data_IF_379842888882
#
_entry.id   IF_379842888882
#
_cell.length_a   1.000
_cell.length_b   1.000
_cell.length_c   1.000
_cell.angle_alpha   90.00
_cell.angle_beta   90.00
_cell.angle_gamma   90.00
#
_symmetry.space_group_name_H-M   'P 1'
#
loop_
_entity.id
_entity.type
_entity.pdbx_description
1 polymer ?
#
# COMPACT_ATOMS: atom_id res chain seq x y z
N UNK A 1 14.67 19.24 61.00
CA UNK A 1 14.81 20.68 60.63
C UNK A 1 14.95 21.21 58.90
N UNK A 2 14.55 21.98 59.22
CA UNK A 2 14.51 23.20 58.05
C UNK A 2 14.17 22.39 56.40
N UNK A 3 13.18 22.38 56.19
CA UNK A 3 12.27 22.63 54.54
C UNK A 3 12.97 23.92 54.05
N UNK A 4 13.65 23.87 52.72
CA UNK A 4 13.64 25.10 51.99
C UNK A 4 12.89 24.89 50.66
N UNK A 5 11.96 25.98 50.84
CA UNK A 5 10.98 26.28 49.67
C UNK A 5 11.76 27.19 48.64
N UNK A 6 11.98 26.99 47.36
CA UNK A 6 12.39 27.44 46.59
C UNK A 6 11.12 27.78 45.85
N UNK A 7 10.96 29.63 45.88
CA UNK A 7 9.85 30.16 44.58
C UNK A 7 10.06 30.42 43.25
N UNK A 8 9.59 29.90 42.67
CA UNK A 8 9.06 30.01 41.15
C UNK A 8 8.83 31.13 40.84
N UNK A 9 9.46 32.34 40.01
CA UNK A 9 8.89 33.60 39.69
C UNK A 9 8.43 33.41 38.28
N UNK A 10 7.08 33.93 38.38
CA UNK A 10 6.00 34.38 37.43
C UNK A 10 6.34 34.80 36.28
N UNK A 11 6.98 34.82 34.97
CA UNK A 11 7.29 35.36 33.53
C UNK A 11 5.88 35.18 32.97
N UNK A 12 5.37 36.58 32.97
CA UNK A 12 4.02 36.72 31.87
C UNK A 12 4.89 36.74 30.52
N UNK A 13 4.58 36.13 29.93
CA UNK A 13 5.01 36.70 28.44
C UNK A 13 3.69 36.75 27.34
N UNK A 14 3.84 38.29 27.24
CA UNK A 14 2.57 39.08 26.40
C UNK A 14 2.47 38.67 25.15
N UNK A 15 0.99 37.75 23.97
CA UNK A 15 1.87 37.89 22.66
C UNK A 15 0.72 38.85 22.43
N UNK A 16 1.72 39.62 21.41
CA UNK A 16 0.69 40.83 20.48
C UNK A 16 0.33 39.79 19.34
N UNK A 17 -1.18 39.75 18.94
CA UNK A 17 -1.64 39.86 18.13
C UNK A 17 -1.86 41.04 17.08
N UNK A 18 -0.95 40.36 15.96
CA UNK A 18 -0.75 41.08 14.27
C UNK A 18 -2.03 40.32 13.87
N UNK A 19 -2.89 40.86 13.62
CA UNK A 19 -4.19 40.93 12.66
C UNK A 19 -3.82 41.48 11.01
N UNK A 20 -3.37 40.50 10.20
CA UNK A 20 -3.24 40.87 8.93
C UNK A 20 -4.65 41.34 7.98
N UNK A 21 -5.31 41.87 8.03
CA UNK A 21 -6.51 42.31 7.00
C UNK A 21 -6.10 41.58 5.68
N UNK A 22 -6.34 40.59 5.02
CA UNK A 22 -6.26 40.43 3.40
C UNK A 22 -7.69 40.70 2.87
N UNK A 23 -7.92 41.89 1.79
CA UNK A 23 -8.75 42.29 1.37
C UNK A 23 -9.00 41.74 0.22
N UNK A 24 -10.31 41.11 0.30
CA UNK A 24 -11.06 40.49 -0.95
C UNK A 24 -11.15 41.42 -2.25
N UNK A 25 -9.96 41.28 -3.22
CA UNK A 25 -10.27 41.90 -4.18
C UNK A 25 -11.33 40.83 -5.03
N UNK A 26 -12.63 41.35 -5.24
CA UNK A 26 -13.46 40.78 -6.48
C UNK A 26 -12.94 41.31 -7.93
N UNK A 27 -12.86 40.20 -8.28
CA UNK A 27 -12.59 40.31 -10.05
C UNK A 27 -13.54 39.67 -10.88
N UNK A 28 -14.59 40.64 -11.41
CA UNK A 28 -15.73 39.87 -12.28
C UNK A 28 -15.38 39.99 -14.02
N UNK A 29 -14.87 38.82 -14.73
CA UNK A 29 -14.73 39.15 -15.89
C UNK A 29 -16.07 39.12 -16.56
N UNK A 30 -16.75 39.86 -17.61
CA UNK A 30 -17.91 40.22 -17.97
C UNK A 30 -18.01 39.19 -19.39
N UNK A 31 -18.47 38.34 -19.58
CA UNK A 31 -18.16 37.76 -20.76
C UNK A 31 -19.19 38.23 -21.95
N UNK A 32 -18.74 38.35 -23.21
CA UNK A 32 -19.64 38.78 -24.48
C UNK A 32 -20.44 37.84 -25.17
N UNK A 33 -21.36 38.41 -25.16
CA UNK A 33 -22.67 37.14 -25.41
C UNK A 33 -22.28 37.39 -27.16
N UNK A 34 -22.36 36.21 -28.08
CA UNK A 34 -22.37 36.39 -29.44
C UNK A 34 -23.85 36.50 -30.06
N UNK A 35 -24.06 37.44 -30.58
CA UNK A 35 -25.26 37.65 -31.62
C UNK A 35 -25.52 36.36 -32.85
N UNK A 36 -26.74 35.91 -32.75
CA UNK A 36 -27.19 34.99 -33.67
C UNK A 36 -27.35 35.37 -35.11
N UNK A 37 -26.17 35.02 -36.19
CA UNK A 37 -26.57 35.01 -37.44
C UNK A 37 -27.61 34.28 -38.29
N UNK A 38 -28.12 34.93 -39.40
CA UNK A 38 -29.63 34.34 -39.72
C UNK A 38 -29.34 32.92 -40.40
N UNK A 39 -29.97 31.99 -41.16
CA UNK A 39 -29.84 31.04 -41.69
C UNK A 39 -30.46 31.73 -43.04
N UNK A 40 -29.48 30.95 -44.35
CA UNK A 40 -30.28 30.79 -45.56
C UNK A 40 -31.01 29.47 -45.74
N UNK A 41 -32.32 29.76 -46.07
CA UNK A 41 -33.60 29.05 -46.88
C UNK A 41 -33.20 28.28 -48.41
N UNK A 42 -33.13 26.74 -48.12
CA UNK A 42 -33.14 26.49 -49.95
C UNK A 42 -33.93 25.48 -49.72
N UNK A 43 -34.70 26.13 -50.74
CA UNK A 43 -35.96 24.92 -51.12
C UNK A 43 -35.85 24.06 -51.71
N UNK A 44 -36.61 22.56 -51.50
CA UNK A 44 -36.25 21.13 -52.37
C UNK A 44 -36.34 21.36 -53.42
N UNK A 45 -35.81 20.19 -54.36
CA UNK A 45 -37.06 19.87 -54.83
C UNK A 45 -37.06 17.65 -54.65
N UNK A 46 -38.22 17.24 -54.51
CA UNK A 46 -38.24 15.73 -54.16
C UNK A 46 -38.14 14.97 -55.59
N UNK A 47 -37.06 13.51 -55.07
CA UNK A 47 -37.25 12.62 -55.84
C UNK A 47 -36.85 11.38 -54.92
N UNK A 48 -38.46 10.63 -55.80
CA UNK A 48 -38.63 9.58 -55.12
C UNK A 48 -38.01 8.47 -55.92
N UNK A 49 -36.91 7.72 -54.50
CA UNK A 49 -36.50 6.53 -55.16
C UNK A 49 -36.78 5.34 -55.09
N UNK A 50 -36.80 4.89 -56.09
CA UNK A 50 -36.87 3.09 -56.50
C UNK A 50 -36.84 2.45 -55.28
N UNK A 51 -37.37 1.34 -54.87
CA UNK A 51 -36.75 0.46 -54.13
C UNK A 51 -36.06 -0.69 -54.47
N UNK A 52 -34.94 -0.98 -54.28
CA UNK A 52 -34.03 -1.93 -54.82
C UNK A 52 -33.85 -3.24 -53.84
N UNK A 53 -33.67 -4.35 -54.30
CA UNK A 53 -34.53 -5.44 -53.07
C UNK A 53 -33.37 -5.28 -52.01
N UNK A 54 -34.15 -6.01 -50.72
CA UNK A 54 -33.52 -6.03 -49.09
C UNK A 54 -32.27 -7.25 -49.68
N UNK A 55 -31.37 -7.04 -49.28
CA UNK A 55 -30.08 -7.84 -48.89
C UNK A 55 -29.94 -8.45 -47.41
N UNK A 56 -29.98 -9.53 -47.54
CA UNK A 56 -30.64 -10.74 -45.93
C UNK A 56 -29.18 -10.44 -45.22
N UNK A 57 -28.95 -8.91 -44.87
CA UNK A 57 -27.82 -8.97 -43.66
C UNK A 57 -27.78 -10.25 -43.19
N UNK A 58 -26.54 -11.18 -43.67
CA UNK A 58 -25.83 -12.12 -42.51
C UNK A 58 -25.65 -11.93 -41.12
N UNK A 59 -25.64 -12.46 -39.73
CA UNK A 59 -25.37 -11.95 -38.61
C UNK A 59 -23.89 -12.06 -38.51
N UNK A 60 -23.80 -10.71 -38.01
CA UNK A 60 -22.67 -10.24 -37.72
C UNK A 60 -21.77 -11.44 -36.30
N UNK A 61 -21.08 -12.49 -36.53
CA UNK A 61 -20.71 -12.96 -35.34
C UNK A 61 -20.01 -12.45 -35.01
N UNK A 62 -19.95 -11.19 -33.78
CA UNK A 62 -19.45 -10.19 -32.68
C UNK A 62 -18.26 -11.48 -31.92
N UNK A 63 -16.85 -11.25 -32.58
CA UNK A 63 -15.86 -12.06 -32.18
C UNK A 63 -15.72 -12.25 -30.69
N UNK A 64 -16.22 -13.53 -29.94
CA UNK A 64 -16.31 -13.76 -28.57
C UNK A 64 -14.79 -13.70 -28.66
N UNK A 65 -14.20 -12.90 -27.91
CA UNK A 65 -12.64 -13.03 -27.04
C UNK A 65 -12.66 -14.24 -26.46
N UNK A 66 -11.53 -14.75 -26.96
CA UNK A 66 -11.20 -16.00 -25.97
C UNK A 66 -10.23 -15.73 -25.21
N UNK A 67 -11.05 -16.65 -24.13
CA UNK A 67 -9.91 -16.11 -22.15
C UNK A 67 -8.53 -16.02 -22.59
N UNK A 68 -7.75 -14.91 -22.46
CA UNK A 68 -6.63 -14.63 -22.43
C UNK A 68 -5.71 -15.76 -21.25
N UNK A 69 -5.64 -16.73 -21.93
CA UNK A 69 -4.26 -17.68 -20.98
C UNK A 69 -3.46 -17.10 -19.83
N UNK A 70 -3.80 -17.32 -18.63
CA UNK A 70 -2.78 -16.72 -17.67
C UNK A 70 -1.34 -16.73 -17.78
N UNK A 71 -1.17 -15.29 -17.50
CA UNK A 71 0.97 -15.03 -17.48
C UNK A 71 1.09 -15.05 -16.28
N UNK A 72 2.59 -15.86 -16.14
CA UNK A 72 3.31 -16.10 -14.85
C UNK A 72 3.80 -14.44 -14.85
N UNK A 73 3.90 -13.93 -13.71
CA UNK A 73 4.21 -12.68 -13.78
C UNK A 73 4.40 -12.08 -12.42
N UNK A 74 5.25 -11.08 -11.54
CA UNK A 74 5.49 -10.51 -10.44
C UNK A 74 4.43 -10.20 -9.99
N UNK A 75 3.74 -10.40 -8.76
CA UNK A 75 2.92 -9.77 -8.02
C UNK A 75 3.10 -9.08 -7.07
N UNK A 76 2.81 -8.13 -6.05
CA UNK A 76 2.99 -7.20 -5.23
C UNK A 76 1.86 -7.48 -4.44
N UNK A 77 2.43 -8.04 -3.10
CA UNK A 77 1.49 -8.32 -1.74
C UNK A 77 2.22 -7.42 -0.86
N UNK A 78 0.97 -6.76 0.10
CA UNK A 78 0.96 -5.63 1.14
C UNK A 78 0.87 -7.12 2.14
N UNK A 79 1.53 -7.43 3.53
CA UNK A 79 1.43 -8.09 4.58
C UNK A 79 2.08 -7.46 5.61
N UNK A 80 1.33 -8.53 6.67
CA UNK A 80 1.32 -7.62 8.55
C UNK A 80 2.56 -8.05 9.08
N UNK A 81 3.23 -7.37 9.53
CA UNK A 81 4.58 -7.64 10.35
C UNK A 81 4.05 -6.81 11.76
N UNK A 82 4.60 -7.07 12.85
CA UNK A 82 4.97 -6.24 14.06
C UNK A 82 6.46 -5.70 13.50
N UNK A 83 6.63 -4.31 13.60
CA UNK A 83 7.59 -3.58 13.29
C UNK A 83 8.30 -3.48 14.59
N UNK A 84 7.96 -3.72 15.85
CA UNK A 84 8.59 -3.29 17.45
C UNK A 84 7.78 -2.07 18.00
N UNK A 85 6.77 -1.31 17.37
CA UNK A 85 5.89 -0.58 17.71
C UNK A 85 4.44 -0.23 17.38
N UNK A 86 4.28 -1.74 16.90
CA UNK A 86 2.86 -1.58 16.33
C UNK A 86 2.92 -2.54 14.73
N UNK A 87 1.51 -2.99 13.94
CA UNK A 87 1.38 -3.56 12.99
C UNK A 87 1.55 -2.54 11.91
N UNK A 88 2.57 -2.87 10.94
CA UNK A 88 2.66 -2.42 9.82
C UNK A 88 2.89 -3.00 8.47
N UNK A 89 2.89 -2.69 7.26
CA UNK A 89 2.57 -3.41 5.88
C UNK A 89 3.90 -3.37 5.51
N UNK A 90 4.59 -4.69 4.99
CA UNK A 90 5.57 -4.74 4.35
C UNK A 90 5.37 -5.62 3.32
N UNK A 91 6.32 -5.33 2.32
CA UNK A 91 6.04 -5.59 0.65
C UNK A 91 6.77 -7.00 0.28
N UNK A 92 6.07 -7.81 -0.13
CA UNK A 92 6.92 -9.19 -0.51
C UNK A 92 6.67 -9.03 -2.47
N UNK A 93 7.20 -10.05 -3.02
CA UNK A 93 6.91 -10.14 -4.28
C UNK A 93 7.11 -11.48 -4.57
N UNK A 94 5.97 -12.18 -5.04
CA UNK A 94 5.25 -13.25 -6.06
C UNK A 94 5.25 -13.48 -6.75
N UNK A 95 5.76 -14.76 -7.70
CA UNK A 95 5.89 -15.16 -9.12
C UNK A 95 4.03 -15.97 -9.03
N UNK A 96 3.22 -15.59 -9.73
CA UNK A 96 1.86 -16.01 -9.79
C UNK A 96 1.08 -15.87 -11.35
N UNK A 97 -0.06 -17.14 -11.51
CA UNK A 97 -0.13 -16.95 -12.98
C UNK A 97 -1.99 -15.68 -12.61
N UNK A 98 -1.71 -14.71 -13.46
CA UNK A 98 -2.68 -13.46 -13.40
C UNK A 98 -3.41 -13.63 -15.08
N UNK A 99 -4.71 -12.71 -14.56
CA UNK A 99 -5.17 -12.98 -16.03
C UNK A 99 -4.62 -11.29 -16.62
N UNK A 100 -5.65 -10.69 -17.46
CA UNK A 100 -5.57 -9.38 -17.26
C UNK A 100 -5.78 -8.27 -16.53
N UNK A 101 -6.57 -8.54 -15.63
CA UNK A 101 -6.89 -7.92 -14.52
C UNK A 101 -5.75 -8.30 -13.28
N UNK A 102 -4.59 -7.30 -13.06
CA UNK A 102 -3.50 -8.21 -12.32
C UNK A 102 -4.46 -7.56 -11.02
N UNK A 103 -4.94 -6.16 -10.87
CA UNK A 103 -5.56 -5.92 -9.06
C UNK A 103 -6.37 -7.21 -8.52
N UNK A 104 -7.51 -7.73 -9.45
CA UNK A 104 -8.12 -8.70 -9.47
C UNK A 104 -7.65 -9.63 -8.80
N UNK A 105 -6.88 -10.22 -9.59
CA UNK A 105 -5.93 -11.77 -9.38
C UNK A 105 -5.73 -11.58 -8.36
N UNK A 106 -4.29 -10.07 -7.97
CA UNK A 106 -3.75 -10.03 -6.96
C UNK A 106 -4.40 -10.29 -5.57
N UNK A 107 -5.47 -9.40 -5.62
CA UNK A 107 -6.83 -9.70 -4.18
C UNK A 107 -7.08 -11.15 -3.68
N UNK A 108 -7.78 -11.77 -5.06
CA UNK A 108 -8.09 -13.00 -5.07
C UNK A 108 -7.02 -13.77 -4.70
N UNK A 109 -5.90 -13.71 -4.64
CA UNK A 109 -4.29 -14.32 -4.42
C UNK A 109 -4.16 -14.28 -3.03
N UNK A 110 -4.39 -12.38 -2.53
CA UNK A 110 -3.88 -12.56 -1.02
C UNK A 110 -5.55 -13.20 0.11
N UNK A 111 -6.21 -13.01 -0.05
CA UNK A 111 -7.97 -13.95 0.15
C UNK A 111 -7.94 -15.58 0.31
N UNK A 112 -6.81 -16.25 -0.78
CA UNK A 112 -6.63 -17.11 -0.54
C UNK A 112 -5.50 -17.91 0.02
N UNK A 113 -6.66 -19.12 1.04
CA UNK A 113 -5.65 -19.91 1.98
C UNK A 113 -4.34 -20.47 1.67
N UNK A 114 -4.69 -20.83 0.63
CA UNK A 114 -2.99 -20.91 -0.21
C UNK A 114 -1.55 -19.89 -0.28
N UNK A 115 -2.36 -18.41 -0.05
CA UNK A 115 -1.05 -17.43 -0.30
C UNK A 115 -0.53 -16.95 1.37
N UNK A 116 0.53 -17.73 1.32
CA UNK A 116 1.45 -17.65 2.39
C UNK A 116 2.81 -16.62 2.17
N UNK A 117 3.11 -15.94 3.00
CA UNK A 117 4.27 -15.27 3.36
C UNK A 117 5.43 -15.85 3.27
N UNK A 118 6.63 -15.38 2.64
CA UNK A 118 7.89 -15.96 2.89
C UNK A 118 8.55 -15.68 4.05
N UNK A 119 8.08 -14.38 4.76
CA UNK A 119 8.81 -14.81 5.75
C UNK A 119 7.67 -15.10 6.79
N UNK A 120 8.11 -15.89 8.35
CA UNK A 120 6.92 -16.28 9.52
C UNK A 120 6.64 -15.33 10.24
N UNK A 121 7.68 -13.82 10.33
CA UNK A 121 7.39 -12.99 10.71
C UNK A 121 5.84 -12.43 10.27
N UNK A 122 5.52 -12.60 8.73
CA UNK A 122 4.65 -11.88 8.42
C UNK A 122 3.30 -12.45 8.40
N UNK A 123 1.98 -11.84 8.42
CA UNK A 123 0.76 -12.63 8.38
C UNK A 123 0.16 -11.68 7.82
N UNK A 124 -1.02 -12.52 6.95
CA UNK A 124 -1.86 -12.24 5.91
C UNK A 124 -3.28 -11.98 6.80
N UNK A 125 -3.84 -11.14 6.87
CA UNK A 125 -5.02 -10.90 8.14
C UNK A 125 -6.34 -11.70 7.33
N UNK A 126 -6.22 -11.82 5.87
CA UNK A 126 -7.31 -12.03 5.09
C UNK A 126 -7.53 -13.59 5.21
N UNK A 127 -6.02 -14.56 5.53
CA UNK A 127 -6.39 -15.89 5.22
C UNK A 127 -7.45 -17.18 5.68
N UNK A 128 -8.34 -16.59 6.23
CA UNK A 128 -9.36 -16.88 6.90
C UNK A 128 -10.71 -17.42 6.11
N UNK A 129 -10.76 -17.69 5.01
CA UNK A 129 -11.18 -17.90 3.95
C UNK A 129 -12.37 -16.99 3.53
N UNK A 130 -12.17 -15.57 3.40
CA UNK A 130 -12.68 -14.42 2.91
C UNK A 130 -12.56 -14.65 1.20
N UNK A 131 -13.11 -13.92 0.44
CA UNK A 131 -13.22 -14.17 -1.22
C UNK A 131 -13.77 -12.91 -1.84
N UNK A 132 -13.20 -12.39 -2.74
CA UNK A 132 -13.09 -11.24 -3.48
C UNK A 132 -14.12 -12.18 -4.28
N UNK A 133 -15.82 -11.43 -4.56
CA UNK A 133 -16.44 -11.52 -5.52
C UNK A 133 -16.29 -10.70 -6.99
N UNK A 134 -15.90 -9.71 -7.01
CA UNK A 134 -15.21 -8.93 -7.92
C UNK A 134 -15.10 -7.27 -7.64
N UNK A 135 -14.49 -7.04 -8.69
CA UNK A 135 -14.27 -5.46 -9.10
C UNK A 135 -14.84 -4.36 -9.78
N UNK A 136 -15.48 -3.60 -9.63
CA UNK A 136 -16.00 -2.37 -10.71
C UNK A 136 -14.95 -1.53 -10.86
N UNK A 137 -15.01 -0.58 -11.57
CA UNK A 137 -14.29 0.51 -11.78
C UNK A 137 -15.01 1.91 -12.43
N UNK A 138 -14.97 3.00 -11.53
CA UNK A 138 -15.39 4.46 -12.17
C UNK A 138 -14.23 5.22 -11.82
N UNK A 139 -13.62 5.57 -13.51
CA UNK A 139 -12.56 6.21 -13.66
C UNK A 139 -11.59 6.05 -12.38
N UNK A 140 -10.76 6.25 -11.61
CA UNK A 140 -9.86 5.75 -10.69
C UNK A 140 -10.28 5.07 -9.57
N UNK A 141 -11.56 5.51 -9.40
CA UNK A 141 -12.25 4.14 -8.47
C UNK A 141 -12.58 3.05 -8.23
N UNK A 142 -12.13 1.96 -7.26
CA UNK A 142 -12.38 0.58 -7.75
C UNK A 142 -13.28 0.09 -6.40
N UNK A 143 -14.47 -0.20 -6.41
CA UNK A 143 -15.26 -1.00 -6.08
C UNK A 143 -15.15 -2.21 -5.92
N UNK A 144 -14.51 -2.99 -4.70
CA UNK A 144 -14.15 -4.05 -4.63
C UNK A 144 -15.27 -4.80 -3.96
N UNK A 145 -16.54 -5.41 -4.35
CA UNK A 145 -16.96 -6.95 -3.83
C UNK A 145 -16.55 -7.71 -2.95
N UNK A 146 -16.46 -8.40 -1.75
CA UNK A 146 -16.15 -9.04 -0.94
C UNK A 146 -17.44 -10.33 -0.09
N UNK A 147 -16.72 -11.31 -0.21
CA UNK A 147 -17.47 -12.06 1.17
C UNK A 147 -16.00 -12.30 2.27
N UNK A 148 -17.00 -11.91 3.08
CA UNK A 148 -15.98 -11.83 4.13
C UNK A 148 -16.15 -12.67 5.33
N UNK A 149 -15.08 -13.74 5.72
CA UNK A 149 -15.12 -14.58 6.69
C UNK A 149 -14.82 -13.91 8.08
N UNK A 150 -15.16 -14.22 9.04
CA UNK A 150 -14.84 -13.61 10.19
C UNK A 150 -13.38 -13.14 10.47
N UNK A 151 -13.25 -11.65 10.67
CA UNK A 151 -12.14 -10.84 10.96
C UNK A 151 -12.00 -10.74 12.55
N UNK A 152 -11.25 -11.34 13.11
CA UNK A 152 -11.33 -11.26 14.43
C UNK A 152 -9.79 -10.28 14.97
N UNK A 153 -9.88 -8.89 14.68
CA UNK A 153 -8.88 -8.18 15.09
C UNK A 153 -9.19 -6.89 15.74
N UNK A 154 -8.78 -6.64 16.82
CA UNK A 154 -9.19 -5.06 17.33
C UNK A 154 -8.60 -3.57 16.19
N UNK A 155 -9.15 -2.95 16.92
CA UNK A 155 -9.49 -1.52 15.67
C UNK A 155 -8.17 -1.38 14.75
N UNK A 156 -6.68 -1.75 15.30
CA UNK A 156 -5.46 -1.33 14.68
C UNK A 156 -5.43 -2.31 13.52
N UNK A 157 -5.37 -3.51 13.64
CA UNK A 157 -5.52 -5.14 13.08
C UNK A 157 -6.43 -4.90 11.97
N UNK A 158 -8.01 -4.49 12.44
CA UNK A 158 -8.98 -3.91 11.19
C UNK A 158 -7.80 -2.87 9.95
N UNK A 159 -8.16 -2.15 10.49
CA UNK A 159 -7.37 -0.63 9.94
C UNK A 159 -5.77 -1.17 8.45
N UNK A 160 -5.25 -1.93 9.21
CA UNK A 160 -4.58 -2.96 8.55
C UNK A 160 -4.60 -4.01 8.13
N UNK A 161 -5.87 -4.56 7.85
CA UNK A 161 -6.68 -5.37 7.22
C UNK A 161 -7.19 -4.45 5.79
N UNK A 162 -7.34 -3.54 6.02
CA UNK A 162 -7.83 -2.55 4.94
C UNK A 162 -6.83 -2.01 4.59
N UNK A 163 -5.52 -1.63 4.41
CA UNK A 163 -4.22 -1.45 3.80
C UNK A 163 -3.71 -2.32 3.30
N UNK A 164 -3.61 -3.24 3.83
CA UNK A 164 -3.42 -4.53 2.92
C UNK A 164 -3.95 -4.77 1.69
N UNK A 165 -5.73 -4.71 1.56
CA UNK A 165 -6.65 -4.32 0.35
C UNK A 165 -6.01 -3.80 -0.46
N UNK A 166 -6.09 -2.04 0.00
CA UNK A 166 -6.03 -1.32 -0.68
C UNK A 166 -4.59 -1.04 -1.16
N UNK A 167 -3.29 -1.37 -0.76
CA UNK A 167 -2.05 -1.15 -0.74
C UNK A 167 -1.45 -2.23 -1.98
N UNK A 168 -2.32 -3.71 -1.91
CA UNK A 168 -2.12 -4.58 -2.84
C UNK A 168 -2.83 -4.54 -4.15
N UNK A 169 -4.48 -4.01 -3.66
CA UNK A 169 -4.41 -3.42 -5.10
C UNK A 169 -4.05 -2.60 -6.15
N UNK A 170 -3.63 -1.62 -5.53
CA UNK A 170 -3.24 -0.32 -6.08
C UNK A 170 -1.61 0.00 -6.85
N UNK A 171 -1.15 -1.55 -5.69
CA UNK A 171 0.42 -2.35 -6.32
C UNK A 171 0.25 -2.69 -7.98
N UNK A 172 -0.90 -3.45 -8.00
CA UNK A 172 -0.68 -4.16 -9.51
C UNK A 172 -1.85 -3.69 -10.06
N UNK A 173 -2.54 -2.38 -9.78
CA UNK A 173 -3.07 -1.46 -11.09
C UNK A 173 -3.20 0.03 -10.55
N UNK A 174 -2.22 0.42 -11.14
CA UNK A 174 -1.60 2.15 -11.02
C UNK A 174 -2.89 2.77 -11.33
N UNK A 175 -3.88 2.38 -12.14
CA UNK A 175 -5.01 3.46 -12.75
C UNK A 175 -6.05 3.64 -11.42
N UNK A 176 -5.88 2.62 -10.45
CA UNK A 176 -6.86 2.92 -8.80
C UNK A 176 -5.90 3.78 -8.38
N UNK A 177 -6.50 4.93 -7.84
CA UNK A 177 -6.56 5.85 -7.03
C UNK A 177 -6.89 5.43 -5.52
N UNK A 178 -8.73 5.00 -5.51
CA UNK A 178 -9.19 4.81 -4.25
C UNK A 178 -9.78 3.86 -4.68
N UNK A 179 -10.56 3.24 -3.31
CA UNK A 179 -10.99 2.17 -3.36
C UNK A 179 -12.14 2.01 -2.02
N UNK A 180 -13.47 1.50 -2.45
CA UNK A 180 -14.55 1.42 -1.68
C UNK A 180 -14.78 0.17 -1.76
N UNK A 181 -15.22 -0.28 -0.41
CA UNK A 181 -16.09 -1.81 -0.31
C UNK A 181 -17.28 -2.11 -0.16
N UNK A 182 -17.59 -3.45 -0.85
CA UNK A 182 -18.86 -3.82 -0.15
C UNK A 182 -18.95 -5.54 -0.17
N UNK A 183 -19.98 -5.85 1.10
CA UNK A 183 -19.69 -7.16 1.44
C UNK A 183 -21.34 -7.75 0.57
N UNK A 184 -21.16 -8.91 -0.19
CA UNK A 184 -22.03 -9.55 -1.20
C UNK A 184 -23.05 -8.32 -1.97
N UNK A 185 -22.40 -7.16 -2.18
CA UNK A 185 -23.17 -6.28 -3.44
C UNK A 185 -23.76 -4.83 -2.30
N UNK A 186 -23.50 -5.25 -0.97
CA UNK A 186 -24.11 -4.39 0.01
C UNK A 186 -22.87 -3.70 0.45
N UNK A 187 -23.23 -2.06 0.57
CA UNK A 187 -22.16 -0.91 1.17
C UNK A 187 -21.91 -1.82 2.79
N UNK A 188 -20.88 -1.81 3.19
CA UNK A 188 -20.17 -2.23 4.11
C UNK A 188 -20.12 -0.97 5.21
N UNK A 189 -20.80 -1.45 6.45
CA UNK A 189 -20.36 -0.31 7.49
C UNK A 189 -18.70 -0.56 8.58
N UNK A 190 -18.72 -1.61 8.73
CA UNK A 190 -17.20 -1.97 9.28
C UNK A 190 -16.98 -3.33 8.96
N UNK A 191 -15.38 -3.47 8.95
CA UNK A 191 -15.02 -5.27 8.43
C UNK A 191 -14.86 -6.02 9.97
N UNK A 192 -14.66 -5.46 10.96
CA UNK A 192 -14.37 -6.15 12.25
C UNK A 192 -15.24 -5.34 13.02
N UNK A 193 -15.84 -3.98 13.19
CA UNK A 193 -16.68 -2.79 13.98
C UNK A 193 -15.97 -2.30 14.57
N UNK A 194 -14.70 -2.05 14.19
CA UNK A 194 -13.97 -0.74 14.84
C UNK A 194 -13.62 0.66 13.84
N UNK A 195 -13.75 0.31 12.87
CA UNK A 195 -13.46 1.09 11.58
C UNK A 195 -14.82 0.97 10.70
N UNK A 196 -15.01 2.68 10.57
CA UNK A 196 -15.85 2.73 9.63
C UNK A 196 -15.53 2.76 8.29
N UNK A 197 -16.48 1.95 7.29
CA UNK A 197 -15.84 1.57 6.24
C UNK A 197 -16.92 2.19 5.01
N UNK A 198 -17.60 2.73 5.22
CA UNK A 198 -18.51 3.27 4.51
C UNK A 198 -18.01 4.15 3.70
N UNK A 199 -16.79 4.93 3.82
CA UNK A 199 -16.65 5.89 2.76
C UNK A 199 -15.48 5.22 1.92
N UNK A 200 -14.55 6.03 1.34
CA UNK A 200 -13.78 5.19 -0.11
C UNK A 200 -11.82 5.69 1.11
N UNK A 201 -11.72 4.37 0.76
CA UNK A 201 -9.93 4.77 1.07
C UNK A 201 -8.63 4.84 -0.15
N UNK A 202 -8.17 5.49 0.15
CA UNK A 202 -6.95 6.01 -0.33
C UNK A 202 -5.01 5.35 0.32
N UNK A 203 -4.30 5.23 0.06
CA UNK A 203 -3.04 4.71 0.43
C UNK A 203 -3.18 6.10 1.09
N UNK A 204 -2.81 5.82 2.65
CA UNK A 204 -2.42 6.66 3.43
C UNK A 204 -0.78 7.10 3.33
N UNK A 205 -0.42 7.84 4.02
CA UNK A 205 1.42 8.38 3.95
C UNK A 205 1.52 6.87 4.13
N UNK A 206 2.98 6.87 3.41
CA UNK A 206 3.69 5.51 3.49
C UNK A 206 4.72 5.35 4.39
N UNK A 207 4.93 6.18 5.75
CA UNK A 207 5.55 6.24 6.74
C UNK A 207 4.39 6.17 7.46
N UNK A 208 3.57 5.90 7.80
CA UNK A 208 2.35 5.50 8.88
C UNK A 208 2.16 4.37 8.41
N UNK A 209 1.72 3.78 7.36
CA UNK A 209 1.38 2.64 6.78
C UNK A 209 2.37 1.57 6.70
N UNK A 210 3.83 1.83 6.22
CA UNK A 210 4.64 0.71 6.00
C UNK A 210 5.77 1.00 6.72
N UNK A 211 6.11 -0.23 7.21
CA UNK A 211 7.57 -0.31 8.52
C UNK A 211 9.27 0.16 7.71
N UNK A 212 9.31 1.31 8.14
CA UNK A 212 10.80 2.41 7.67
C UNK A 212 11.72 1.48 6.71
N UNK A 213 12.05 0.16 7.36
CA UNK A 213 13.25 -0.67 7.14
C UNK A 213 12.74 -2.29 6.96
N UNK A 214 12.92 -3.02 5.76
CA UNK A 214 12.66 -4.17 5.27
C UNK A 214 13.62 -4.87 5.05
N UNK A 215 13.62 -6.47 5.21
CA UNK A 215 14.37 -7.39 5.11
C UNK A 215 14.10 -8.20 3.73
N UNK A 216 14.38 -7.74 2.55
CA UNK A 216 13.89 -8.05 1.15
C UNK A 216 14.20 -9.78 1.28
N UNK A 217 15.36 -10.37 1.71
CA UNK A 217 16.40 -11.69 1.14
C UNK A 217 17.47 -11.53 2.11
N UNK A 218 17.96 -13.08 2.53
CA UNK A 218 18.98 -13.24 3.37
C UNK A 218 19.38 -14.57 2.89
N UNK A 219 20.49 -14.56 2.40
CA UNK A 219 21.48 -15.72 1.74
C UNK A 219 22.07 -16.22 2.43
N UNK A 220 22.71 -17.73 2.64
CA UNK A 220 23.47 -18.09 3.29
C UNK A 220 24.57 -18.40 2.22
N UNK A 221 25.82 -18.31 2.04
CA UNK A 221 27.24 -18.36 1.04
C UNK A 221 27.63 -20.21 2.06
N UNK A 222 28.57 -21.34 0.48
CA UNK A 222 28.87 -21.71 1.19
C UNK A 222 30.36 -20.86 2.35
N UNK A 223 30.75 -21.49 3.01
CA UNK A 223 31.63 -21.36 4.46
C UNK A 223 31.37 -20.23 5.09
N UNK A 224 29.73 -20.10 5.26
CA UNK A 224 29.37 -19.24 6.54
C UNK A 224 29.33 -17.72 5.88
N UNK A 225 29.28 -17.48 4.85
CA UNK A 225 29.24 -15.65 4.68
C UNK A 225 27.41 -15.76 4.06
N UNK A 226 27.09 -14.71 5.17
CA UNK A 226 25.52 -14.17 4.79
C UNK A 226 25.42 -13.13 4.19
N UNK A 227 24.45 -12.57 2.85
CA UNK A 227 24.71 -11.67 2.80
C UNK A 227 22.93 -11.48 3.02
N UNK A 228 22.69 -10.47 4.12
CA UNK A 228 21.30 -10.04 3.93
C UNK A 228 21.05 -8.62 3.10
N UNK A 229 20.26 -8.54 2.36
CA UNK A 229 19.67 -7.27 1.66
C UNK A 229 18.27 -6.95 2.28
N UNK A 230 17.68 -5.26 1.51
CA UNK A 230 16.73 -4.69 1.67
C UNK A 230 16.14 -3.09 1.48
N UNK A 231 15.46 -2.62 1.95
CA UNK A 231 14.84 -1.34 1.35
C UNK A 231 14.58 -1.00 2.78
N UNK A 232 14.99 0.34 3.09
CA UNK A 232 14.94 1.38 3.93
C UNK A 232 14.32 3.10 3.97
N UNK A 233 13.34 3.30 4.67
CA UNK A 233 13.27 4.73 4.56
C UNK A 233 13.40 5.04 6.10
N UNK A 234 15.03 5.37 6.37
CA UNK A 234 14.86 5.94 7.44
C UNK A 234 15.79 7.00 7.24
N UNK A 235 16.50 8.10 8.63
CA UNK A 235 16.40 8.98 8.67
C UNK A 235 18.24 9.22 8.35
N UNK A 236 18.56 9.89 7.52
CA UNK A 236 19.49 10.24 6.95
C UNK A 236 19.95 8.30 6.26
N UNK A 237 19.74 7.76 6.11
CA UNK A 237 19.75 6.43 4.95
C UNK A 237 20.37 5.51 5.96
N UNK A 238 20.23 5.97 7.38
CA UNK A 238 21.04 5.35 8.00
C UNK A 238 20.44 3.36 8.55
N UNK A 239 20.75 2.43 8.38
CA UNK A 239 20.37 1.22 9.16
C UNK A 239 21.12 0.33 10.08
N UNK A 240 21.22 0.68 11.14
CA UNK A 240 22.06 -0.07 11.61
C UNK A 240 21.17 -1.50 11.57
N UNK A 241 22.07 -2.39 12.14
CA UNK A 241 21.58 -4.01 12.24
C UNK A 241 22.13 -4.63 14.01
N UNK A 242 21.24 -5.90 13.94
CA UNK A 242 22.21 -6.83 15.25
C UNK A 242 21.61 -7.68 14.44
N UNK A 243 22.91 -9.04 14.50
CA UNK A 243 22.57 -10.07 14.60
C UNK A 243 22.76 -11.26 15.56
N UNK A 244 21.84 -12.14 16.51
CA UNK A 244 21.16 -12.89 17.41
C UNK A 244 21.81 -14.08 17.77
N UNK A 245 21.88 -14.74 18.34
CA UNK A 245 22.45 -16.06 18.63
C UNK A 245 21.90 -16.62 19.91
N UNK A 246 21.08 -17.08 20.33
CA UNK A 246 20.22 -17.45 21.36
C UNK A 246 19.81 -16.70 22.18
N UNK A 247 19.18 -15.26 21.41
CA UNK A 247 18.58 -14.36 22.42
C UNK A 247 19.40 -13.18 22.50
N UNK A 248 21.21 -13.27 22.51
CA UNK A 248 22.43 -12.67 22.61
C UNK A 248 22.64 -11.85 21.57
N UNK A 249 23.28 -10.86 21.37
CA UNK A 249 23.39 -10.02 20.11
C UNK A 249 25.32 -10.86 20.40
N UNK A 250 25.44 -10.81 18.93
CA UNK A 250 26.65 -11.82 18.51
C UNK A 250 27.72 -10.75 17.26
N UNK A 251 26.86 -10.18 17.09
CA UNK A 251 27.12 -9.02 15.99
C UNK A 251 26.53 -7.90 15.88
N UNK A 252 26.92 -6.55 15.63
CA UNK A 252 26.31 -5.26 15.21
C UNK A 252 27.06 -4.76 14.32
N UNK A 253 26.12 -3.45 13.49
CA UNK A 253 26.48 -3.14 12.39
C UNK A 253 25.94 -1.72 12.44
N UNK A 254 26.09 -0.95 10.81
CA UNK A 254 25.35 -0.28 10.44
C UNK A 254 25.40 0.17 9.07
N UNK A 255 24.63 0.18 7.86
CA UNK A 255 24.75 0.00 6.60
C UNK A 255 23.63 1.20 6.28
N UNK A 256 24.03 1.76 4.95
CA UNK A 256 23.49 3.03 4.13
C UNK A 256 22.44 2.24 3.42
N UNK A 257 21.10 2.81 3.19
CA UNK A 257 20.53 2.72 1.90
C UNK A 257 20.75 3.90 1.08
N UNK A 258 20.18 3.54 -0.07
CA UNK A 258 20.88 4.32 -1.16
C UNK A 258 19.68 5.43 -1.65
N UNK A 259 18.90 5.59 -0.65
CA UNK A 259 18.51 6.83 -0.40
C UNK A 259 17.58 7.00 1.45
N UNK A 260 17.25 8.50 1.88
CA UNK A 260 16.69 8.52 3.31
C UNK A 260 15.16 8.94 2.90
N UNK A 261 14.56 8.94 3.71
CA UNK A 261 12.75 9.52 3.95
C UNK A 261 12.89 10.50 3.29
N UNK A 262 12.02 10.71 2.44
CA UNK A 262 11.08 9.91 2.25
C UNK A 262 11.26 8.87 0.73
N UNK A 263 11.98 8.59 0.27
CA UNK A 263 12.72 8.27 -0.66
C UNK A 263 13.39 6.69 -0.09
N UNK A 264 12.31 5.83 -0.37
CA UNK A 264 13.00 4.30 0.03
C UNK A 264 14.38 3.35 -0.87
N UNK A 265 15.67 3.62 -0.21
CA UNK A 265 17.01 3.25 -0.45
C UNK A 265 16.80 1.83 -0.22
N UNK A 266 17.31 1.19 -1.61
CA UNK A 266 17.82 -0.13 -1.11
C UNK A 266 19.28 -0.24 -0.27
N UNK A 267 19.61 -1.35 0.61
CA UNK A 267 20.62 -1.35 1.70
C UNK A 267 21.23 -3.07 1.75
N UNK A 268 22.40 -3.17 1.73
CA UNK A 268 23.02 -4.62 1.84
C UNK A 268 24.02 -4.90 2.82
N UNK A 269 23.90 -5.94 3.83
CA UNK A 269 24.83 -6.51 4.81
C UNK A 269 25.54 -7.09 4.21
N UNK A 270 26.98 -7.53 4.45
CA UNK A 270 27.68 -9.04 4.18
C UNK A 270 28.30 -8.88 5.34
N UNK A 271 28.10 -10.46 6.20
CA UNK A 271 28.39 -10.82 7.04
C UNK A 271 29.27 -12.02 6.86
N UNK A 272 30.91 -12.03 6.64
CA UNK A 272 31.79 -13.18 6.80
C UNK A 272 31.88 -13.82 7.80
N UNK A 273 32.23 -15.53 7.66
CA UNK A 273 32.10 -16.58 8.15
C UNK A 273 31.79 -16.83 9.72
N UNK A 274 30.35 -16.94 9.32
CA UNK A 274 29.51 -17.12 10.60
C UNK A 274 29.65 -18.96 11.12
N UNK A 275 30.09 -19.15 12.19
CA UNK A 275 29.85 -20.49 12.54
C UNK A 275 28.62 -21.21 12.32
N UNK A 276 28.62 -22.79 12.07
CA UNK A 276 27.37 -23.24 12.39
C UNK A 276 26.27 -22.91 13.20
N UNK A 277 24.72 -22.77 13.03
CA UNK A 277 24.26 -22.74 13.79
C UNK A 277 22.87 -21.79 13.14
N UNK A 278 22.09 -22.19 14.53
CA UNK A 278 20.79 -20.60 13.70
C UNK A 278 21.41 -19.47 14.39
N UNK A 279 20.66 -18.41 13.66
CA UNK A 279 20.85 -16.61 13.82
C UNK A 279 19.82 -16.02 13.53
N UNK A 280 19.52 -14.81 14.50
CA UNK A 280 18.11 -14.10 13.83
C UNK A 280 18.75 -12.60 13.51
N UNK A 281 18.59 -12.25 12.30
CA UNK A 281 19.20 -11.11 11.35
C UNK A 281 18.15 -9.61 11.91
N UNK A 282 18.22 -8.96 12.37
CA UNK A 282 17.59 -7.57 12.75
C UNK A 282 17.72 -6.37 12.07
N UNK A 283 17.18 -5.88 11.35
CA UNK A 283 17.48 -4.30 10.20
C UNK A 283 16.56 -3.79 11.46
N UNK A 284 17.08 -2.37 11.93
CA UNK A 284 16.08 -1.39 12.43
C UNK A 284 16.40 -0.04 11.96
N UNK A 285 15.24 0.77 12.20
CA UNK A 285 15.15 2.34 12.19
C UNK A 285 15.38 2.86 13.70
N UNK A 286 16.08 3.55 13.45
CA UNK A 286 16.69 4.29 15.10
C UNK A 286 16.00 5.46 15.49
N UNK A 287 15.30 6.56 16.14
CA UNK A 287 15.11 7.82 16.68
C UNK A 287 16.67 8.42 16.93
N UNK A 288 16.86 9.29 16.16
CA UNK A 288 18.21 10.40 16.45
C UNK A 288 17.94 11.05 17.73
N UNK A 289 16.61 10.81 18.04
CA UNK A 289 16.74 11.88 19.25
C UNK A 289 17.33 11.15 20.46
N UNK A 290 16.37 10.08 20.66
CA UNK A 290 16.52 9.08 22.24
C UNK A 290 17.26 7.67 21.79
N UNK A 291 17.09 7.21 20.80
CA UNK A 291 17.90 6.03 20.29
C UNK A 291 16.53 5.18 20.94
N UNK A 292 15.42 5.42 20.47
CA UNK A 292 14.27 4.33 20.63
C UNK A 292 14.26 3.42 19.09
N UNK A 293 13.28 2.42 19.02
CA UNK A 293 13.07 2.10 17.78
C UNK A 293 11.74 2.27 17.05
N UNK A 294 12.15 2.94 16.14
CA UNK A 294 10.94 3.64 15.05
C UNK A 294 9.71 2.64 14.03
N UNK A 295 10.87 1.27 14.00
CA UNK A 295 10.95 0.31 13.19
C UNK A 295 11.71 -0.90 13.33
N UNK A 296 11.36 -1.82 13.03
CA UNK A 296 12.81 -2.86 12.87
C UNK A 296 11.67 -4.22 11.63
N UNK A 297 12.84 -5.30 11.44
CA UNK A 297 12.30 -6.28 10.46
C UNK A 297 13.47 -7.37 10.81
N UNK A 298 12.89 -8.58 10.91
CA UNK A 298 13.96 -9.45 11.38
C UNK A 298 13.78 -10.63 10.11
N UNK A 299 15.23 -12.10 10.02
CA UNK A 299 14.63 -12.95 9.45
C UNK A 299 15.37 -13.95 9.86
N UNK A 300 14.88 -15.12 10.30
CA UNK A 300 15.08 -16.42 10.80
C UNK A 300 16.55 -17.05 10.21
N UNK A 301 17.60 -17.66 9.93
CA UNK A 301 18.71 -18.65 9.26
C UNK A 301 19.21 -19.45 9.96
N UNK A 302 19.47 -20.46 9.26
CA UNK A 302 20.69 -21.17 9.97
C UNK A 302 21.93 -21.86 8.64
N UNK A 303 23.01 -21.23 9.17
CA UNK A 303 24.30 -22.03 8.79
C UNK A 303 24.58 -23.39 9.32
N UNK A 304 24.70 -24.27 7.65
CA UNK A 304 24.98 -25.47 7.79
C UNK A 304 26.02 -25.93 7.82
#
# INVERSE_FOLDING_TARGET
MAMKHWKLPLVVLLFALILILVSCSKYNPSTPNPTPTPEPTHSSPSVTPTQSPSSTESPSVTPTQSPTAPVIAPVYFYVVGDSGVGLRLYREVHRFAVTSDRGLSALRILLNQRFHSSDPDYSNLWANGSVINGITRKGSLATVDLTIAHLNVGAEGEMRAIDQLVWTLTANDYSIRSVKFRHNGKLIESFAGHVDATGTFVRESATDVLASVWVNSLTVHAGGEVVASGVACTFEAAVPWRLYRSGKVVRSGMTMAAGGCPIRGAWKVTMAYLPKGSFVFVARDISPKDGSVISQDSKSFTVK
#
